data_IF_261908004495
#
_entry.id   IF_261908004495
#
_cell.length_a   1.000
_cell.length_b   1.000
_cell.length_c   1.000
_cell.angle_alpha   90.00
_cell.angle_beta   90.00
_cell.angle_gamma   90.00
#
_symmetry.space_group_name_H-M   'P 1'
#
loop_
_entity.id
_entity.type
_entity.pdbx_description
1 polymer ?
#
# COMPACT_ATOMS: atom_id res chain seq x y z
N UNK A 1 3.73 -22.81 4.34
CA UNK A 1 3.63 -21.20 4.75
C UNK A 1 5.28 -21.23 4.20
N UNK A 2 6.04 -21.67 4.91
CA UNK A 2 7.60 -21.98 4.73
C UNK A 2 8.27 -20.99 3.25
N UNK A 3 7.59 -21.97 2.05
CA UNK A 3 8.07 -21.46 1.20
C UNK A 3 8.05 -19.77 0.50
N UNK A 4 6.73 -19.46 0.85
CA UNK A 4 6.48 -17.79 0.66
C UNK A 4 7.35 -16.59 1.18
N UNK A 5 7.75 -17.24 2.67
CA UNK A 5 9.08 -15.95 3.56
C UNK A 5 9.60 -16.82 2.54
N UNK A 6 10.76 -17.89 2.29
CA UNK A 6 11.52 -17.88 1.59
C UNK A 6 11.97 -16.87 -0.07
N UNK A 7 10.59 -17.04 -0.73
CA UNK A 7 10.62 -16.12 -1.94
C UNK A 7 10.71 -14.76 -1.59
N UNK A 8 9.24 -14.70 -0.26
CA UNK A 8 9.60 -12.91 -0.29
C UNK A 8 11.39 -12.78 0.04
N UNK A 9 12.12 -13.18 0.96
CA UNK A 9 13.32 -13.20 1.45
C UNK A 9 14.33 -13.08 -0.07
N UNK A 10 13.83 -14.29 -0.52
CA UNK A 10 14.92 -14.00 -1.97
C UNK A 10 14.80 -12.97 -2.70
N UNK A 11 13.19 -12.88 -3.25
CA UNK A 11 13.17 -11.67 -4.17
C UNK A 11 12.95 -10.43 -3.68
N UNK A 12 13.20 -9.98 -1.96
CA UNK A 12 14.12 -8.95 -1.53
C UNK A 12 15.10 -8.54 -1.44
N UNK A 13 16.08 -9.30 -1.29
CA UNK A 13 17.53 -9.57 -1.35
C UNK A 13 18.13 -9.56 -3.01
N UNK A 14 18.10 -10.31 -3.73
CA UNK A 14 18.51 -10.35 -5.31
C UNK A 14 17.66 -9.90 -6.07
N UNK A 15 16.42 -9.37 -5.96
CA UNK A 15 15.64 -8.37 -7.04
C UNK A 15 15.48 -7.45 -6.98
N UNK A 16 14.86 -6.64 -5.71
CA UNK A 16 15.21 -5.29 -4.98
C UNK A 16 15.95 -4.77 -4.83
N UNK A 17 17.03 -4.94 -4.11
CA UNK A 17 18.58 -4.34 -4.08
C UNK A 17 18.76 -3.53 -5.18
N UNK A 18 19.14 -4.32 -6.22
CA UNK A 18 19.92 -4.43 -7.67
C UNK A 18 19.08 -3.17 -8.27
N UNK A 19 17.60 -3.37 -8.42
CA UNK A 19 16.04 -2.93 -9.30
C UNK A 19 16.16 -1.13 -8.65
N UNK A 20 17.05 -1.11 -7.18
CA UNK A 20 16.61 0.42 -6.99
C UNK A 20 17.53 1.65 -7.59
N UNK A 21 18.49 0.85 -7.98
CA UNK A 21 19.48 1.95 -8.69
C UNK A 21 18.87 1.94 -10.21
N UNK A 22 18.31 1.47 -10.53
CA UNK A 22 18.27 1.17 -12.33
C UNK A 22 16.61 1.60 -12.71
N UNK A 23 15.58 1.79 -11.62
CA UNK A 23 14.23 1.99 -12.08
C UNK A 23 13.19 2.28 -11.03
N UNK A 24 12.40 2.68 -10.90
CA UNK A 24 11.15 3.44 -10.33
C UNK A 24 10.57 1.75 -9.70
N UNK A 25 10.44 0.71 -10.39
CA UNK A 25 9.89 -0.26 -10.59
C UNK A 25 10.56 -1.09 -9.30
N UNK A 26 11.51 -1.06 -8.71
CA UNK A 26 11.97 -1.77 -7.65
C UNK A 26 11.05 -1.34 -6.78
N UNK A 27 10.15 0.30 -6.39
CA UNK A 27 9.06 -0.12 -5.38
C UNK A 27 7.81 -1.43 -5.83
N UNK A 28 7.64 -1.01 -6.75
CA UNK A 28 6.52 -2.19 -7.09
C UNK A 28 7.28 -3.51 -6.89
N UNK A 29 8.28 -3.85 -7.46
CA UNK A 29 8.91 -5.27 -6.64
C UNK A 29 9.19 -5.46 -5.22
N UNK A 30 9.07 -4.64 -4.55
CA UNK A 30 9.39 -4.50 -3.08
C UNK A 30 8.22 -4.65 -2.31
N UNK A 31 7.35 -4.18 -2.89
CA UNK A 31 5.73 -4.32 -2.64
C UNK A 31 5.07 -5.67 -2.46
N UNK A 32 5.85 -6.33 -3.19
CA UNK A 32 5.37 -8.01 -3.40
C UNK A 32 5.66 -8.43 -1.89
N UNK A 33 6.84 -9.18 -1.78
CA UNK A 33 7.33 -9.44 -0.26
C UNK A 33 6.77 -8.37 1.07
N UNK A 34 6.38 -7.25 0.60
CA UNK A 34 5.52 -6.34 1.75
C UNK A 34 4.14 -6.28 2.37
N UNK A 35 3.84 -7.20 1.18
CA UNK A 35 2.10 -7.05 0.70
C UNK A 35 1.63 -8.46 1.62
N UNK A 36 2.79 -9.77 1.71
CA UNK A 36 2.53 -11.46 2.20
C UNK A 36 2.57 -11.03 3.56
N UNK A 37 2.65 -10.63 4.26
CA UNK A 37 3.06 -10.90 6.07
C UNK A 37 1.02 -11.20 6.42
N UNK A 38 0.14 -9.75 5.82
CA UNK A 38 -1.12 -10.20 6.57
C UNK A 38 -1.87 -11.64 5.65
N UNK A 39 -1.86 -11.88 4.26
CA UNK A 39 -2.24 -12.96 3.88
C UNK A 39 -1.43 -14.49 4.34
N UNK A 40 0.09 -13.92 5.18
CA UNK A 40 0.41 -15.32 5.60
C UNK A 40 -0.13 -15.75 6.72
N UNK A 41 -0.45 -14.24 7.81
CA UNK A 41 -1.25 -14.37 8.67
C UNK A 41 -2.10 -14.98 8.86
N UNK A 42 -3.23 -14.79 7.71
CA UNK A 42 -4.63 -15.26 7.87
C UNK A 42 -4.44 -16.62 7.08
N UNK A 43 -3.99 -17.04 6.20
CA UNK A 43 -3.60 -18.62 5.91
C UNK A 43 -2.67 -19.17 7.00
N UNK A 44 -2.22 -18.57 7.80
CA UNK A 44 -1.46 -19.66 9.30
C UNK A 44 -2.97 -19.63 10.27
N UNK A 45 -3.65 -19.05 10.36
CA UNK A 45 -5.10 -18.55 11.45
C UNK A 45 -5.82 -19.68 11.03
N UNK A 46 -6.53 -19.95 9.70
CA UNK A 46 -7.36 -20.62 8.84
C UNK A 46 -7.26 -21.98 8.44
N UNK A 47 -5.69 -21.78 7.66
CA UNK A 47 -5.49 -22.95 6.98
C UNK A 47 -5.49 -23.29 5.41
N UNK A 48 -6.45 -21.70 5.19
CA UNK A 48 -7.19 -21.72 3.78
C UNK A 48 -6.41 -20.61 3.00
N UNK A 49 -6.16 -21.10 1.98
CA UNK A 49 -5.55 -20.24 0.20
C UNK A 49 -6.48 -20.03 -0.16
N UNK A 50 -6.92 -18.77 -0.50
CA UNK A 50 -7.91 -18.45 -1.16
C UNK A 50 -8.37 -17.24 -1.39
N UNK A 51 -9.57 -16.46 -2.19
CA UNK A 51 -9.81 -15.35 -2.41
C UNK A 51 -9.60 -13.85 -1.29
N UNK A 52 -9.85 -14.69 0.10
CA UNK A 52 -10.04 -13.87 1.08
C UNK A 52 -8.38 -13.40 1.54
N UNK A 53 -7.22 -14.47 2.07
CA UNK A 53 -6.02 -14.04 1.90
C UNK A 53 -5.31 -12.65 1.07
N UNK A 54 -5.82 -13.15 -0.72
CA UNK A 54 -5.71 -12.07 -1.67
C UNK A 54 -6.10 -11.08 -1.84
N UNK A 55 -7.42 -10.62 -0.92
CA UNK A 55 -8.05 -9.28 -0.53
C UNK A 55 -6.78 -8.67 0.36
N UNK A 56 -6.72 -8.84 1.41
CA UNK A 56 -5.39 -8.91 2.37
C UNK A 56 -4.25 -8.37 2.08
N UNK A 57 -3.70 -9.08 1.08
CA UNK A 57 -2.77 -8.88 0.44
C UNK A 57 -2.60 -7.47 -0.43
N UNK A 58 -3.76 -7.64 -1.17
CA UNK A 58 -4.63 -6.13 -2.04
C UNK A 58 -3.98 -4.93 -1.46
N UNK A 59 -4.87 -4.89 -0.34
CA UNK A 59 -4.99 -4.21 0.77
C UNK A 59 -3.35 -3.31 0.97
N UNK A 60 -2.69 -4.25 1.02
CA UNK A 60 -0.87 -3.74 1.95
C UNK A 60 -0.23 -3.60 0.68
N UNK A 61 -0.50 -4.52 -0.39
CA UNK A 61 0.00 -3.61 -1.95
C UNK A 61 0.05 -2.37 -2.02
N UNK A 62 -1.76 -2.25 -2.38
CA UNK A 62 -1.79 -0.99 -3.02
C UNK A 62 -1.17 0.07 -1.96
N UNK A 63 -1.64 0.22 -1.00
CA UNK A 63 -1.60 1.43 0.07
C UNK A 63 0.07 1.50 0.23
N UNK A 64 1.33 0.41 -0.14
CA UNK A 64 2.78 0.86 0.02
C UNK A 64 3.32 2.12 -0.48
N UNK A 65 2.31 1.97 -2.35
CA UNK A 65 3.20 2.93 -3.39
C UNK A 65 2.70 4.74 -2.68
N UNK A 66 1.82 4.75 -2.48
CA UNK A 66 1.70 6.31 -2.01
C UNK A 66 2.33 6.32 -0.52
N UNK A 67 3.07 5.57 0.39
CA UNK A 67 3.01 5.59 1.21
C UNK A 67 4.68 5.83 0.82
N UNK A 68 5.53 4.85 0.54
CA UNK A 68 6.65 4.56 -0.17
C UNK A 68 6.99 6.10 -0.60
N UNK A 69 6.59 6.93 -1.79
CA UNK A 69 6.39 7.52 -2.89
C UNK A 69 6.54 8.94 -1.79
N UNK A 70 5.67 9.04 -0.92
CA UNK A 70 5.27 9.92 0.15
C UNK A 70 7.27 10.39 0.68
N UNK A 71 7.21 8.68 1.44
CA UNK A 71 8.91 9.45 1.72
C UNK A 71 10.10 9.54 0.57
N UNK A 72 9.92 8.78 -0.45
CA UNK A 72 10.53 9.07 -1.39
C UNK A 72 10.77 10.38 -2.23
N UNK A 73 9.63 11.41 -2.40
CA UNK A 73 9.45 12.55 -2.40
C UNK A 73 10.06 13.83 -1.43
N UNK A 74 10.17 12.95 -0.05
CA UNK A 74 10.73 13.79 1.04
C UNK A 74 11.78 13.56 1.38
N UNK A 75 12.70 12.28 0.97
CA UNK A 75 14.03 12.04 1.07
C UNK A 75 14.82 12.06 -0.37
N UNK A 76 13.95 12.76 -1.10
CA UNK A 76 14.13 12.75 -3.27
C UNK A 76 16.02 13.40 -2.97
N UNK A 77 16.59 14.04 -2.21
CA UNK A 77 17.51 14.60 -2.58
C UNK A 77 19.04 13.79 -1.96
N UNK A 78 18.70 12.98 -1.49
CA UNK A 78 19.48 12.03 -0.59
C UNK A 78 19.62 10.95 -1.44
N UNK A 79 18.10 10.45 -1.79
CA UNK A 79 18.35 9.52 -3.24
C UNK A 79 19.10 9.56 -4.19
N UNK A 80 18.66 10.91 -4.63
CA UNK A 80 19.63 11.27 -5.47
C UNK A 80 21.02 11.37 -5.80
N UNK A 81 21.34 11.51 -4.88
CA UNK A 81 22.73 11.59 -3.99
C UNK A 81 23.69 10.08 -4.35
N UNK A 82 22.62 8.92 -3.93
CA UNK A 82 23.10 7.98 -4.26
C UNK A 82 22.94 7.06 -5.12
N UNK A 83 21.99 7.86 -6.26
CA UNK A 83 21.89 6.96 -7.74
C UNK A 83 20.69 6.58 -7.64
N UNK A 84 20.11 6.48 -6.65
CA UNK A 84 18.86 5.98 -6.67
C UNK A 84 17.48 6.84 -7.26
N UNK A 85 16.71 6.01 -7.59
CA UNK A 85 15.29 6.47 -8.68
C UNK A 85 14.19 5.94 -8.37
N UNK A 86 13.67 6.67 -6.99
CA UNK A 86 12.41 5.74 -6.59
C UNK A 86 11.15 6.39 -6.51
N UNK A 87 11.13 7.81 -7.17
CA UNK A 87 10.08 8.24 -7.32
C UNK A 87 9.65 8.02 -9.05
N UNK A 88 8.14 8.21 -9.05
CA UNK A 88 7.32 7.56 -10.57
C UNK A 88 8.22 8.23 -11.64
N UNK A 89 7.89 7.40 -12.71
CA UNK A 89 8.87 8.07 -13.80
C UNK A 89 10.16 8.42 -13.76
N UNK A 90 10.86 7.97 -12.94
CA UNK A 90 12.50 9.15 -12.52
C UNK A 90 12.03 10.69 -12.76
N UNK A 91 10.79 10.64 -12.85
CA UNK A 91 10.69 12.25 -13.24
C UNK A 91 11.10 13.62 -11.76
N UNK A 92 11.50 12.75 -10.51
CA UNK A 92 11.33 13.12 -9.92
C UNK A 92 10.14 14.16 -8.92
N UNK A 93 10.44 15.47 -7.94
CA UNK A 93 9.31 15.92 -7.33
C UNK A 93 8.10 16.57 -8.62
N UNK A 94 7.79 16.42 -9.83
CA UNK A 94 6.87 16.91 -10.28
C UNK A 94 5.57 16.51 -10.30
N UNK A 95 4.61 17.37 -11.19
CA UNK A 95 3.15 17.50 -10.93
C UNK A 95 2.57 15.90 -11.61
N UNK A 96 3.75 15.33 -12.77
CA UNK A 96 3.46 13.83 -13.42
C UNK A 96 3.68 12.92 -12.25
N UNK A 97 4.62 12.89 -11.52
CA UNK A 97 4.92 11.90 -9.92
C UNK A 97 3.96 12.09 -9.32
N UNK A 98 3.18 13.31 -8.74
CA UNK A 98 2.30 13.53 -7.70
C UNK A 98 0.83 13.02 -8.51
N UNK A 99 0.54 13.12 -9.80
CA UNK A 99 -0.62 12.40 -9.97
C UNK A 99 -0.46 10.95 -9.82
N UNK A 100 0.98 10.69 -10.16
CA UNK A 100 0.82 9.02 -9.97
C UNK A 100 0.53 8.63 -8.43
N UNK A 101 0.77 9.49 -7.67
CA UNK A 101 0.54 9.23 -6.70
C UNK A 101 -0.91 9.73 -6.12
N UNK A 102 -1.14 10.28 -6.23
CA UNK A 102 -3.00 10.74 -6.50
C UNK A 102 -3.91 9.32 -6.89
N UNK A 103 -3.67 8.89 -7.82
CA UNK A 103 -4.09 7.65 -8.86
C UNK A 103 -3.88 6.15 -7.82
N UNK A 104 -2.68 5.93 -7.46
CA UNK A 104 -2.95 5.06 -6.25
C UNK A 104 -3.26 5.12 -5.20
N UNK A 105 -2.96 6.46 -4.66
CA UNK A 105 -4.12 6.30 -3.60
C UNK A 105 -5.98 6.48 -3.74
N UNK A 106 -6.04 6.45 -4.80
CA UNK A 106 -7.64 6.33 -5.52
C UNK A 106 -8.10 5.36 -5.20
N UNK A 107 -7.13 4.45 -5.72
CA UNK A 107 -6.74 2.59 -5.80
C UNK A 107 -6.91 2.03 -4.48
N UNK A 108 -6.63 3.08 -3.54
CA UNK A 108 -6.16 2.27 -2.33
C UNK A 108 -8.25 1.92 -1.46
N UNK A 109 -8.95 2.92 -1.80
CA UNK A 109 -10.84 2.88 -1.84
C UNK A 109 -10.96 1.60 -2.26
N UNK A 110 -11.24 0.87 -3.66
CA UNK A 110 -11.56 -0.03 -4.21
C UNK A 110 -10.96 -1.70 -3.61
N UNK A 111 -9.40 -0.71 -3.14
CA UNK A 111 -8.88 -2.19 -2.26
C UNK A 111 -9.24 -3.05 -1.15
N UNK A 112 -8.93 -0.98 -0.68
CA UNK A 112 -9.95 -1.72 0.79
C UNK A 112 -11.25 -1.79 0.68
N UNK A 113 -12.16 -2.11 0.13
CA UNK A 113 -13.16 -2.47 0.06
C UNK A 113 -13.42 -4.32 -0.44
N UNK A 114 -12.28 -4.95 -0.80
CA UNK A 114 -11.81 -6.23 -1.67
C UNK A 114 -13.01 -7.01 -0.69
N UNK A 115 -12.42 -7.16 1.24
CA UNK A 115 -12.76 -8.21 1.96
C UNK A 115 -14.25 -7.57 2.01
N UNK A 116 -15.05 -6.33 2.08
CA UNK A 116 -16.33 -6.46 1.80
C UNK A 116 -17.09 -6.90 0.59
N UNK A 117 -16.30 -6.90 -0.74
CA UNK A 117 -17.32 -6.91 -1.70
C UNK A 117 -17.07 -8.34 -2.37
N UNK A 118 -16.70 -9.51 -1.73
CA UNK A 118 -16.88 -10.84 -1.81
C UNK A 118 -17.78 -11.00 -1.71
N UNK A 119 -18.28 -12.60 -2.31
CA UNK A 119 -19.74 -13.27 -2.69
C UNK A 119 -20.14 -13.57 -0.81
N UNK A 120 -19.00 -14.25 -0.29
CA UNK A 120 -19.08 -13.86 1.24
C UNK A 120 -18.39 -13.01 1.75
N UNK A 121 -18.66 -11.87 2.43
CA UNK A 121 -18.03 -11.05 3.15
C UNK A 121 -17.02 -11.47 4.50
N UNK A 122 -15.92 -10.95 3.79
CA UNK A 122 -15.24 -10.97 5.57
C UNK A 122 -15.56 -9.90 6.52
N UNK A 123 -15.88 -9.01 6.07
CA UNK A 123 -16.19 -7.90 7.46
C UNK A 123 -17.62 -7.16 6.77
N UNK A 124 -18.20 -6.31 7.71
CA UNK A 124 -19.24 -6.01 7.36
C UNK A 124 -19.53 -4.40 6.84
N UNK A 125 -20.57 -3.56 7.26
CA UNK A 125 -20.68 -2.34 6.51
C UNK A 125 -20.41 -1.16 6.93
N UNK A 126 -19.59 -1.61 8.29
CA UNK A 126 -19.10 -0.10 9.32
C UNK A 126 -17.88 -0.76 8.81
N UNK A 127 -16.93 -1.51 8.07
CA UNK A 127 -15.63 -1.70 7.57
C UNK A 127 -15.72 -1.14 5.77
N UNK A 128 -16.79 -1.26 5.26
CA UNK A 128 -17.11 -0.54 3.80
C UNK A 128 -17.06 0.62 4.26
N UNK A 129 -17.89 1.29 4.89
CA UNK A 129 -18.40 2.66 5.28
C UNK A 129 -16.73 3.64 5.59
N UNK A 130 -15.80 3.00 6.20
CA UNK A 130 -14.32 3.12 7.39
C UNK A 130 -13.76 3.04 5.73
N UNK A 131 -13.53 1.86 5.13
CA UNK A 131 -13.04 2.07 3.77
C UNK A 131 -12.96 3.26 2.79
N UNK A 132 -14.02 3.46 2.62
CA UNK A 132 -14.42 4.99 1.69
C UNK A 132 -14.04 6.08 2.05
N UNK A 133 -14.78 6.26 3.79
CA UNK A 133 -14.30 7.56 4.45
C UNK A 133 -12.54 7.92 4.38
N UNK A 134 -12.03 6.84 5.30
CA UNK A 134 -10.52 6.71 5.51
C UNK A 134 -9.61 6.84 4.05
N UNK A 135 -10.18 6.15 2.32
CA UNK A 135 -9.59 6.32 1.78
C UNK A 135 -9.79 7.95 0.57
N UNK A 136 -10.97 8.03 1.17
CA UNK A 136 -11.33 9.70 0.56
C UNK A 136 -10.29 10.52 1.24
N UNK A 137 -10.36 10.77 2.99
CA UNK A 137 -9.31 11.44 3.58
C UNK A 137 -7.97 11.31 3.09
N UNK A 138 -7.51 10.47 2.56
CA UNK A 138 -5.79 10.01 2.46
C UNK A 138 -5.81 10.24 1.04
N UNK A 139 -6.59 10.27 -0.11
CA UNK A 139 -6.54 11.21 -1.25
C UNK A 139 -6.90 12.31 -0.91
N UNK A 140 -6.97 12.70 -0.54
CA UNK A 140 -7.26 14.42 -0.24
C UNK A 140 -5.81 14.89 -0.06
N UNK A 141 -5.23 14.28 1.28
CA UNK A 141 -3.54 14.83 0.79
C UNK A 141 -2.99 14.02 -0.36
N UNK A 142 -3.04 13.63 -0.84
CA UNK A 142 -2.50 13.23 -2.20
C UNK A 142 -2.79 14.27 -3.21
N UNK A 143 -3.74 14.67 -3.47
CA UNK A 143 -4.80 15.94 -4.18
C UNK A 143 -3.99 17.39 -3.58
N UNK A 144 -3.47 17.30 -1.89
CA UNK A 144 -2.75 18.55 -1.87
C UNK A 144 -1.38 18.23 -2.14
N UNK A 145 -0.99 17.46 -2.56
CA UNK A 145 0.63 16.84 -3.00
C UNK A 145 0.28 17.02 -4.06
N UNK A 146 -0.50 16.72 -4.98
CA UNK A 146 -0.51 17.53 -6.72
C UNK A 146 -1.00 18.60 -6.77
N UNK A 147 -1.51 19.62 -5.84
CA UNK A 147 -1.25 21.25 -5.79
C UNK A 147 -0.43 21.64 -4.97
N UNK A 148 0.05 21.52 -4.70
CA UNK A 148 1.35 22.07 -3.95
C UNK A 148 2.70 22.24 -4.57
N UNK A 149 2.57 20.49 -4.97
CA UNK A 149 4.05 19.79 -5.01
C UNK A 149 5.31 20.44 -3.62
N UNK A 150 4.92 20.35 -2.52
CA UNK A 150 5.53 21.04 -1.28
C UNK A 150 5.91 19.67 -0.49
N UNK A 151 7.23 19.94 0.20
CA UNK A 151 7.98 19.16 1.30
C UNK A 151 6.72 18.54 2.34
N UNK A 152 5.77 19.66 2.56
CA UNK A 152 4.90 20.02 3.75
C UNK A 152 3.61 19.09 3.56
N UNK A 153 3.39 19.16 2.01
CA UNK A 153 2.22 18.56 1.57
C UNK A 153 2.61 16.73 1.50
N UNK A 154 3.47 16.26 1.18
CA UNK A 154 4.24 15.35 0.73
C UNK A 154 4.75 14.55 2.09
N UNK A 155 4.95 15.25 3.50
CA UNK A 155 4.85 14.79 4.81
C UNK A 155 3.51 14.42 5.31
N UNK A 156 2.70 15.74 4.85
CA UNK A 156 0.82 15.10 5.54
C UNK A 156 0.85 14.09 4.72
N UNK A 157 0.68 13.52 3.48
CA UNK A 157 0.46 12.55 2.75
C UNK A 157 1.11 11.52 3.37
N UNK A 158 2.62 11.14 3.98
CA UNK A 158 2.93 9.93 4.39
C UNK A 158 2.28 10.29 5.65
N UNK A 159 2.16 11.00 6.91
CA UNK A 159 1.38 10.91 8.03
C UNK A 159 -0.12 10.32 7.78
N UNK A 160 -1.31 11.04 6.69
CA UNK A 160 -2.19 10.52 6.44
C UNK A 160 -2.30 8.91 6.09
N UNK A 161 -1.27 8.39 5.29
CA UNK A 161 -1.08 6.78 4.92
C UNK A 161 -0.20 6.04 6.50
N UNK A 162 0.06 6.67 7.16
CA UNK A 162 0.58 5.82 8.54
C UNK A 162 -0.98 5.71 9.37
N UNK A 163 -1.74 6.73 9.43
CA UNK A 163 -2.95 6.34 10.03
C UNK A 163 -3.90 5.66 9.15
N UNK A 164 -4.01 5.49 7.84
CA UNK A 164 -4.85 4.89 7.10
C UNK A 164 -5.03 3.51 6.95
N UNK A 165 -3.56 3.22 7.31
CA UNK A 165 -3.53 1.28 7.38
C UNK A 165 -3.69 0.60 8.61
N UNK A 166 -3.14 1.32 9.64
CA UNK A 166 -4.15 1.18 10.92
C UNK A 166 -5.31 1.25 11.17
N UNK A 167 -6.40 2.05 10.74
CA UNK A 167 -7.66 2.03 10.92
C UNK A 167 -8.29 1.67 10.11
N UNK A 168 -7.87 0.56 8.89
CA UNK A 168 -8.33 -0.28 8.00
C UNK A 168 -7.66 -1.40 8.94
N UNK A 169 -6.97 -1.43 8.68
CA UNK A 169 -6.56 -2.99 9.65
C UNK A 169 -7.65 -3.45 11.11
N UNK A 170 -7.91 -2.30 11.45
CA UNK A 170 -8.34 -2.15 13.24
C UNK A 170 -9.69 -2.48 13.18
N UNK A 171 -10.38 -1.72 11.75
CA UNK A 171 -11.90 -1.98 11.31
C UNK A 171 -12.39 -3.41 10.94
N UNK A 172 -11.29 -3.88 10.17
CA UNK A 172 -11.40 -5.35 9.65
C UNK A 172 -11.63 -6.19 10.66
N UNK A 173 -10.86 -6.09 11.86
CA UNK A 173 -11.00 -7.00 12.95
C UNK A 173 -12.32 -6.36 13.82
N UNK A 174 -12.75 -5.45 14.63
CA UNK A 174 -13.68 -5.39 14.94
C UNK A 174 -15.23 -5.13 14.33
N UNK A 175 -15.13 -5.29 12.92
CA UNK A 175 -16.26 -5.53 11.94
C UNK A 175 -16.26 -6.39 11.02
N UNK A 176 -15.42 -7.78 11.84
CA UNK A 176 -15.31 -9.02 11.33
C UNK A 176 -16.54 -9.96 11.32
N UNK A 177 -16.87 -10.32 10.05
CA UNK A 177 -17.78 -11.32 10.51
C UNK A 177 -17.55 -12.95 10.38
N UNK A 178 -18.49 -13.48 11.22
CA UNK A 178 -17.84 -14.44 11.48
C UNK A 178 -17.79 -15.49 10.57
N UNK A 179 -17.14 -16.68 9.92
CA UNK A 179 -17.56 -17.76 9.27
C UNK A 179 -18.27 -18.28 9.85
N UNK A 180 -19.61 -18.56 9.24
CA UNK A 180 -20.71 -19.57 10.05
C UNK A 180 -20.04 -21.13 9.74
N UNK A 181 -19.58 -22.29 10.77
CA UNK A 181 -19.98 -23.45 10.69
C UNK A 181 -20.53 -24.13 9.62
#
# INVERSE_FOLDING_TARGET
>A
SGWLGVAAIVSYAFIYTPLKSKTSLSVFVGAIPGALPPMIGYVAATGDFGVEPGTLFAVQFMWQFPHFWAIAWLAHEDYAKAGYKLLPYNAGRTARSAQLILLYTLFCIPASMLPWALNQPMVGDVAFSVAVLAGLGFSWFAYQLLRELTLDAARRLMFASFVYLPVIQIVYVLDKIPLNP
#
